data_IF_073104401106
#
_entry.id   IF_073104401106
#
_cell.length_a   1.000
_cell.length_b   1.000
_cell.length_c   1.000
_cell.angle_alpha   90.00
_cell.angle_beta   90.00
_cell.angle_gamma   90.00
#
_symmetry.space_group_name_H-M   'P 1'
#
loop_
_entity.id
_entity.type
_entity.pdbx_description
1 polymer ?
#
# COMPACT_ATOMS: atom_id res chain seq x y z
N UNK A 1 -30.08 14.92 17.52
CA UNK A 1 -28.98 14.38 18.14
C UNK A 1 -27.79 15.01 18.37
N UNK A 2 -27.61 16.09 19.34
CA UNK A 2 -26.39 17.15 19.62
C UNK A 2 -24.98 16.31 20.13
N UNK A 3 -24.18 16.57 18.92
CA UNK A 3 -22.53 15.71 19.65
C UNK A 3 -21.57 17.22 20.16
N UNK A 4 -22.44 17.31 21.45
CA UNK A 4 -22.11 18.01 22.78
C UNK A 4 -21.33 17.32 24.23
N UNK A 5 -20.10 17.95 23.89
CA UNK A 5 -19.54 17.16 25.82
C UNK A 5 -18.93 15.98 25.70
N UNK A 6 -18.01 15.29 24.97
CA UNK A 6 -16.76 14.86 25.33
C UNK A 6 -16.13 15.41 25.61
N UNK A 7 -15.79 15.75 27.15
CA UNK A 7 -14.83 16.57 27.42
C UNK A 7 -13.64 15.77 28.43
N UNK A 8 -13.88 14.27 28.41
CA UNK A 8 -13.06 13.18 28.27
C UNK A 8 -12.13 12.88 27.00
N UNK A 9 -10.79 12.98 26.67
CA UNK A 9 -10.44 12.46 25.71
C UNK A 9 -10.77 11.03 25.94
N UNK A 10 -11.39 10.04 24.73
CA UNK A 10 -11.71 9.24 24.83
C UNK A 10 -10.56 7.81 24.85
N UNK A 11 -10.49 6.67 25.62
CA UNK A 11 -9.64 5.89 26.04
C UNK A 11 -9.46 5.48 24.46
N UNK A 12 -10.45 5.21 23.38
CA UNK A 12 -11.00 4.74 22.27
C UNK A 12 -10.51 6.18 21.11
N UNK A 13 -9.43 5.58 19.75
CA UNK A 13 -9.71 7.07 18.90
C UNK A 13 -11.36 7.40 18.50
N UNK A 14 -11.33 8.56 18.17
CA UNK A 14 -12.85 8.82 17.81
C UNK A 14 -13.16 7.82 16.33
N UNK A 15 -12.15 7.47 15.51
CA UNK A 15 -13.08 6.57 14.23
C UNK A 15 -13.53 5.05 14.54
N UNK A 16 -13.16 4.71 15.83
CA UNK A 16 -13.23 3.65 16.45
C UNK A 16 -14.92 3.83 17.21
N UNK A 17 -15.13 4.71 17.37
CA UNK A 17 -16.74 5.03 18.27
C UNK A 17 -17.68 4.72 17.74
N UNK A 18 -18.63 3.68 17.53
CA UNK A 18 -20.10 2.92 16.78
C UNK A 18 -20.79 4.16 16.37
N UNK A 19 -21.09 5.53 17.08
CA UNK A 19 -21.73 6.72 16.66
C UNK A 19 -21.10 7.50 15.66
N UNK A 20 -19.82 7.19 15.17
CA UNK A 20 -18.58 8.07 13.74
C UNK A 20 -18.62 6.92 13.01
N UNK A 21 -18.52 5.40 13.63
CA UNK A 21 -17.97 4.41 12.40
C UNK A 21 -19.18 4.06 11.64
N UNK A 22 -20.41 4.10 12.18
CA UNK A 22 -21.80 3.67 11.57
C UNK A 22 -21.86 4.37 10.12
N UNK A 23 -22.10 5.61 10.81
CA UNK A 23 -22.68 6.77 9.74
C UNK A 23 -21.28 7.03 8.59
N UNK A 24 -20.48 6.77 8.78
CA UNK A 24 -18.97 6.86 8.02
C UNK A 24 -19.20 5.68 6.75
N UNK A 25 -19.48 4.38 7.32
CA UNK A 25 -19.91 2.94 6.59
C UNK A 25 -21.26 3.01 6.04
N UNK A 26 -21.76 3.38 6.66
CA UNK A 26 -23.09 3.53 5.84
C UNK A 26 -22.98 4.43 4.53
N UNK A 27 -22.44 5.72 4.75
CA UNK A 27 -22.28 7.03 3.84
C UNK A 27 -21.57 5.88 2.41
N UNK A 28 -20.25 5.60 3.38
CA UNK A 28 -19.33 5.00 2.04
C UNK A 28 -20.10 3.94 1.37
N UNK A 29 -21.37 2.80 2.00
CA UNK A 29 -21.79 2.08 1.14
C UNK A 29 -23.12 2.71 0.48
N UNK A 30 -23.40 3.24 0.56
CA UNK A 30 -24.64 4.64 -0.43
C UNK A 30 -23.55 4.72 -1.54
N UNK A 31 -22.80 5.74 -1.22
CA UNK A 31 -21.53 6.20 -2.26
C UNK A 31 -21.06 4.99 -3.06
N UNK A 32 -20.50 3.86 -2.58
CA UNK A 32 -20.25 2.38 -3.88
C UNK A 32 -21.39 2.45 -4.16
N UNK A 33 -22.70 2.45 -3.70
CA UNK A 33 -23.77 1.95 -4.17
C UNK A 33 -24.40 2.52 -5.87
N UNK A 34 -24.26 4.17 -5.18
CA UNK A 34 -24.48 5.13 -6.57
C UNK A 34 -23.26 5.05 -7.42
N UNK A 35 -21.99 4.71 -7.37
CA UNK A 35 -20.91 4.38 -8.40
C UNK A 35 -21.10 3.30 -9.17
N UNK A 36 -22.10 2.13 -8.76
CA UNK A 36 -22.29 1.20 -10.10
C UNK A 36 -23.87 1.46 -10.64
N UNK A 37 -24.48 2.32 -10.47
CA UNK A 37 -26.08 2.79 -10.81
C UNK A 37 -25.36 3.09 -12.30
N UNK A 38 -24.29 4.38 -12.57
CA UNK A 38 -24.14 4.86 -13.50
C UNK A 38 -23.90 4.52 -15.33
N UNK A 39 -24.08 4.64 -16.00
CA UNK A 39 -24.16 3.53 -17.17
C UNK A 39 -22.81 3.70 -17.88
N UNK A 40 -21.76 3.98 -17.41
CA UNK A 40 -20.39 3.83 -18.49
C UNK A 40 -19.64 3.12 -17.47
N UNK A 41 -18.74 2.24 -17.90
CA UNK A 41 -17.87 1.72 -17.10
C UNK A 41 -16.48 2.42 -16.78
N UNK A 42 -15.79 3.74 -16.97
CA UNK A 42 -15.71 4.67 -17.46
C UNK A 42 -15.72 5.28 -15.97
N UNK A 43 -16.90 5.63 -16.12
CA UNK A 43 -17.58 6.43 -15.03
C UNK A 43 -17.55 5.71 -13.17
N UNK A 44 -18.02 3.96 -13.41
CA UNK A 44 -18.21 3.39 -12.61
C UNK A 44 -16.31 2.94 -11.91
N UNK A 45 -15.43 3.13 -12.43
CA UNK A 45 -14.31 2.69 -12.24
C UNK A 45 -13.83 3.68 -11.17
N UNK A 46 -13.90 5.20 -11.87
CA UNK A 46 -13.09 5.65 -11.67
C UNK A 46 -14.04 6.70 -10.23
N UNK A 47 -15.10 6.85 -10.10
CA UNK A 47 -15.88 6.74 -8.51
C UNK A 47 -15.29 5.81 -8.01
N UNK A 48 -15.32 4.71 -8.02
CA UNK A 48 -15.05 3.48 -7.13
C UNK A 48 -13.57 3.44 -6.58
N UNK A 49 -12.64 3.80 -7.62
CA UNK A 49 -11.16 3.83 -6.50
C UNK A 49 -11.41 5.82 -6.08
N UNK A 50 -11.73 6.71 -6.86
CA UNK A 50 -11.71 7.96 -5.84
C UNK A 50 -12.71 7.93 -4.42
N UNK A 51 -13.92 7.20 -4.63
CA UNK A 51 -14.25 7.07 -3.18
C UNK A 51 -13.33 6.17 -2.40
N UNK A 52 -13.16 5.12 -2.83
CA UNK A 52 -12.00 4.25 -1.80
C UNK A 52 -10.82 5.13 -1.44
N UNK A 53 -9.72 5.91 -1.86
CA UNK A 53 -8.73 6.20 -1.98
C UNK A 53 -9.09 8.02 -0.95
N UNK A 54 -10.20 8.39 -0.87
CA UNK A 54 -10.76 9.93 0.04
C UNK A 54 -10.84 8.58 1.00
N UNK A 55 -11.86 7.94 1.42
CA UNK A 55 -12.29 7.38 2.49
C UNK A 55 -10.77 6.61 2.98
N UNK A 56 -10.06 5.75 2.48
CA UNK A 56 -8.88 5.27 2.99
C UNK A 56 -7.90 6.56 3.35
N UNK A 57 -7.52 7.73 2.81
CA UNK A 57 -6.73 8.70 3.17
C UNK A 57 -6.87 9.54 4.49
N UNK A 58 -8.15 9.27 4.67
CA UNK A 58 -8.62 9.69 6.20
C UNK A 58 -8.99 9.17 7.08
N UNK A 59 -8.63 7.65 7.12
CA UNK A 59 -8.67 6.74 8.10
C UNK A 59 -7.95 6.87 9.34
N UNK A 60 -6.61 7.06 9.32
CA UNK A 60 -6.49 7.57 10.61
C UNK A 60 -6.56 9.10 10.97
N UNK A 61 -7.98 9.65 10.67
CA UNK A 61 -7.81 11.22 11.25
C UNK A 61 -8.25 11.12 12.11
N UNK A 62 -7.37 12.09 13.45
CA UNK A 62 -8.04 12.30 14.68
C UNK A 62 -8.65 13.28 15.24
N UNK A 63 -8.86 14.34 14.69
CA UNK A 63 -9.22 15.71 14.20
C UNK A 63 -11.12 15.55 14.45
N UNK A 64 -11.52 15.57 15.28
CA UNK A 64 -13.41 15.75 15.16
C UNK A 64 -13.87 17.05 13.91
N UNK A 65 -13.34 17.84 14.12
CA UNK A 65 -13.66 18.88 13.53
C UNK A 65 -13.40 18.57 11.79
N UNK A 66 -12.10 18.15 11.65
CA UNK A 66 -11.52 17.62 10.28
C UNK A 66 -12.50 16.22 9.94
N UNK A 67 -13.39 15.60 10.67
CA UNK A 67 -13.96 14.14 10.30
C UNK A 67 -15.36 14.64 10.03
N UNK A 68 -15.88 15.68 11.16
CA UNK A 68 -17.28 16.26 9.99
C UNK A 68 -17.07 16.80 9.18
N UNK A 69 -16.21 17.76 8.92
CA UNK A 69 -15.69 18.47 7.32
C UNK A 69 -15.93 17.47 6.39
N UNK A 70 -14.65 15.81 6.48
CA UNK A 70 -15.15 15.64 5.57
C UNK A 70 -16.07 14.65 5.55
N UNK A 71 -17.02 14.24 6.29
CA UNK A 71 -18.42 13.76 6.11
C UNK A 71 -19.66 14.48 5.46
N UNK A 72 -19.30 16.18 6.11
CA UNK A 72 -20.16 16.92 5.33
C UNK A 72 -20.26 16.91 3.14
N UNK A 73 -18.40 17.04 3.10
CA UNK A 73 -17.69 16.73 2.00
C UNK A 73 -18.50 15.61 1.10
N UNK A 74 -18.27 14.15 1.88
CA UNK A 74 -19.12 12.95 1.09
C UNK A 74 -20.52 12.78 0.99
N UNK A 75 -21.52 13.41 2.13
CA UNK A 75 -22.58 13.31 1.86
C UNK A 75 -23.07 14.93 0.35
N UNK A 76 -22.15 15.78 0.49
CA UNK A 76 -22.56 17.00 -1.03
C UNK A 76 -21.79 15.77 -2.00
N UNK A 77 -21.09 15.14 -2.05
CA UNK A 77 -20.58 14.23 -3.08
C UNK A 77 -21.66 13.05 -3.53
N UNK A 78 -21.94 13.26 -2.20
CA UNK A 78 -23.73 12.12 -2.54
C UNK A 78 -24.84 12.27 -3.29
N UNK A 79 -25.14 13.82 -2.92
CA UNK A 79 -26.07 14.54 -3.52
C UNK A 79 -25.88 14.57 -5.05
N UNK A 80 -24.58 15.11 -5.28
CA UNK A 80 -23.94 15.71 -6.74
C UNK A 80 -24.13 13.92 -7.64
N UNK A 81 -23.75 12.91 -7.03
CA UNK A 81 -24.19 11.74 -7.65
C UNK A 81 -25.36 11.10 -7.82
N UNK A 82 -26.31 12.08 -6.53
CA UNK A 82 -27.96 11.27 -6.98
C UNK A 82 -28.66 12.66 -7.96
N UNK A 83 -28.35 13.68 -7.84
CA UNK A 83 -28.53 14.57 -9.42
C UNK A 83 -28.42 13.84 -10.41
N UNK A 84 -26.81 13.89 -10.35
CA UNK A 84 -26.45 13.30 -11.76
C UNK A 84 -27.35 11.84 -12.37
N UNK A 85 -27.24 11.10 -11.57
CA UNK A 85 -28.20 9.79 -11.97
C UNK A 85 -30.04 10.46 -12.26
N UNK A 86 -30.38 11.39 -11.30
CA UNK A 86 -31.86 11.72 -11.93
C UNK A 86 -31.60 12.86 -13.23
N UNK A 87 -30.52 13.10 -13.83
CA UNK A 87 -30.72 13.52 -15.09
C UNK A 87 -29.87 14.86 -15.17
N UNK A 88 -29.70 15.10 -14.03
CA UNK A 88 -28.95 16.85 -14.12
C UNK A 88 -27.80 16.68 -14.47
N UNK A 89 -27.75 17.45 -15.87
CA UNK A 89 -26.63 17.83 -16.70
C UNK A 89 -25.06 18.17 -16.29
N UNK A 90 -25.60 18.82 -15.67
CA UNK A 90 -24.28 19.96 -14.84
C UNK A 90 -23.51 18.84 -14.43
N UNK A 91 -24.38 18.63 -13.51
CA UNK A 91 -23.79 17.11 -12.08
C UNK A 91 -22.87 16.03 -13.12
N UNK A 92 -23.86 15.52 -13.76
CA UNK A 92 -22.87 14.32 -14.61
C UNK A 92 -22.10 15.05 -15.47
N UNK A 93 -21.79 16.07 -15.93
CA UNK A 93 -20.64 16.80 -17.18
C UNK A 93 -19.46 16.88 -16.02
N UNK A 94 -19.72 17.32 -14.82
CA UNK A 94 -18.82 17.47 -13.73
C UNK A 94 -18.18 16.02 -13.68
N UNK A 95 -18.98 14.90 -13.12
CA UNK A 95 -18.35 13.75 -12.94
C UNK A 95 -17.57 13.03 -14.08
N UNK A 96 -18.23 13.49 -15.38
CA UNK A 96 -17.29 12.88 -16.81
C UNK A 96 -16.26 13.62 -17.13
N UNK A 97 -16.12 15.04 -16.75
CA UNK A 97 -14.76 15.59 -16.73
C UNK A 97 -13.90 14.93 -16.03
N UNK A 98 -14.00 14.44 -14.80
CA UNK A 98 -12.95 14.27 -13.69
C UNK A 98 -12.53 12.86 -14.17
N UNK A 99 -13.77 11.83 -14.34
CA UNK A 99 -13.58 10.34 -15.13
C UNK A 99 -12.72 10.52 -16.24
N UNK A 100 -12.38 11.32 -17.19
CA UNK A 100 -11.60 11.37 -18.58
C UNK A 100 -10.91 12.42 -18.32
N UNK A 101 -10.51 12.68 -16.91
CA UNK A 101 -9.46 13.42 -16.52
C UNK A 101 -9.38 14.86 -17.26
N UNK A 102 -10.20 15.60 -17.84
CA UNK A 102 -10.23 16.87 -17.64
C UNK A 102 -10.34 17.99 -16.80
N UNK A 103 -10.44 17.31 -15.75
CA UNK A 103 -10.57 18.00 -14.58
C UNK A 103 -9.79 17.34 -13.50
N UNK A 104 -9.36 18.06 -12.52
CA UNK A 104 -8.92 17.28 -10.77
C UNK A 104 -7.39 16.98 -10.98
N UNK A 105 -6.96 15.82 -10.04
CA UNK A 105 -6.13 15.26 -10.12
C UNK A 105 -5.01 14.32 -11.44
N UNK A 106 -6.76 13.85 -12.07
CA UNK A 106 -6.13 13.15 -13.56
C UNK A 106 -5.91 13.61 -14.32
N UNK A 107 -6.32 15.00 -14.27
CA UNK A 107 -5.78 16.20 -14.96
C UNK A 107 -4.40 16.23 -15.46
N UNK A 108 -3.70 16.39 -14.02
CA UNK A 108 -2.31 16.65 -13.59
C UNK A 108 -1.79 15.26 -13.75
N UNK A 109 -2.06 14.27 -13.76
CA UNK A 109 -1.52 12.82 -14.18
C UNK A 109 -1.31 12.68 -16.22
N UNK A 110 -2.45 13.05 -16.33
CA UNK A 110 -2.31 13.10 -17.99
C UNK A 110 -1.23 13.65 -18.75
N UNK A 111 -1.35 15.25 -17.93
CA UNK A 111 -0.90 16.08 -18.16
C UNK A 111 1.17 16.19 -18.13
N UNK A 112 1.22 15.19 -17.21
CA UNK A 112 2.56 14.61 -16.91
C UNK A 112 3.37 13.54 -17.77
N UNK A 113 2.09 12.60 -17.96
CA UNK A 113 2.50 11.37 -18.94
C UNK A 113 2.75 11.80 -20.34
N UNK A 114 2.26 12.80 -20.77
CA UNK A 114 2.28 13.68 -22.52
C UNK A 114 3.50 14.30 -21.99
N UNK A 115 3.87 15.62 -20.96
CA UNK A 115 5.00 16.34 -20.85
C UNK A 115 6.26 15.63 -20.75
N UNK A 116 5.94 14.64 -20.19
CA UNK A 116 7.76 14.06 -19.57
C UNK A 116 8.08 13.43 -21.28
N UNK A 117 9.37 14.02 -21.63
CA UNK A 117 10.42 12.85 -22.38
C UNK A 117 10.82 11.86 -21.82
N UNK A 118 10.56 10.47 -22.47
CA UNK A 118 10.76 9.10 -22.45
C UNK A 118 11.92 8.50 -20.86
N UNK A 119 13.15 9.67 -20.81
CA UNK A 119 14.28 9.68 -20.51
C UNK A 119 14.20 9.23 -18.74
N UNK A 120 13.04 9.57 -18.48
CA UNK A 120 12.63 8.85 -16.79
C UNK A 120 11.84 7.64 -16.60
N UNK A 121 11.67 6.18 -17.39
CA UNK A 121 10.76 5.16 -18.01
C UNK A 121 10.26 4.70 -16.59
N UNK A 122 11.33 4.95 -15.49
CA UNK A 122 10.63 4.23 -13.95
C UNK A 122 9.53 5.01 -13.63
N UNK A 123 9.47 6.27 -13.29
CA UNK A 123 8.46 7.63 -13.07
C UNK A 123 7.39 7.35 -13.51
N UNK A 124 7.64 7.31 -14.66
CA UNK A 124 6.19 6.81 -15.68
C UNK A 124 5.49 5.83 -15.33
N UNK A 125 6.21 4.39 -15.60
CA UNK A 125 5.35 3.39 -15.04
C UNK A 125 4.67 3.31 -13.52
N UNK A 126 5.46 3.82 -12.55
CA UNK A 126 4.94 4.17 -11.58
C UNK A 126 3.76 5.32 -11.64
N UNK A 127 3.45 6.19 -12.36
CA UNK A 127 2.06 6.62 -12.37
C UNK A 127 1.06 5.90 -13.25
N UNK A 128 1.64 5.57 -13.96
CA UNK A 128 0.17 4.37 -14.53
C UNK A 128 -0.30 3.29 -13.99
N UNK A 129 0.59 2.50 -13.17
CA UNK A 129 0.24 1.96 -12.11
C UNK A 129 -0.53 2.17 -10.85
N UNK A 130 0.02 3.79 -10.66
CA UNK A 130 -1.04 3.88 -9.75
C UNK A 130 -0.95 5.74 -9.52
N UNK A 131 -2.22 5.95 -9.46
CA UNK A 131 -2.30 7.43 -10.24
C UNK A 131 -2.68 8.09 -8.21
N UNK A 132 -3.09 7.77 -7.38
CA UNK A 132 -2.91 8.50 -6.39
C UNK A 132 -2.32 9.63 -5.92
N UNK A 133 -2.56 10.68 -5.32
CA UNK A 133 -1.25 11.18 -4.69
C UNK A 133 -0.50 10.92 -3.54
N UNK A 134 0.77 11.26 -3.53
CA UNK A 134 2.04 11.11 -3.01
C UNK A 134 1.41 10.37 -1.11
N UNK A 135 0.89 11.41 -0.70
CA UNK A 135 0.19 11.16 0.45
C UNK A 135 -0.31 10.31 1.03
N UNK A 136 -1.61 9.52 -0.50
CA UNK A 136 -2.03 8.40 -0.25
C UNK A 136 -1.29 7.30 -0.49
N UNK A 137 -0.11 7.27 -1.23
CA UNK A 137 0.86 6.07 -1.30
C UNK A 137 1.73 6.37 -0.21
N UNK A 138 1.82 7.22 0.65
CA UNK A 138 2.77 7.28 1.85
C UNK A 138 1.94 6.22 3.08
N UNK A 139 0.91 6.61 2.72
CA UNK A 139 0.13 6.18 3.75
C UNK A 139 -0.20 4.39 3.43
N UNK A 140 -0.77 4.42 2.44
CA UNK A 140 -1.01 3.15 1.98
C UNK A 140 0.07 2.87 0.40
N UNK A 141 1.09 1.87 1.41
CA UNK A 141 2.14 1.79 0.31
C UNK A 141 2.04 0.37 -0.51
N UNK A 142 1.13 -0.74 -0.16
CA UNK A 142 0.92 -1.59 -0.63
C UNK A 142 0.43 -1.81 -2.17
N UNK A 143 0.23 -2.82 -3.37
CA UNK A 143 0.21 -2.76 -4.77
C UNK A 143 -1.07 -2.87 -4.71
N UNK A 144 -2.50 -3.49 -3.25
CA UNK A 144 -3.25 -3.39 -3.76
C UNK A 144 -4.56 -2.64 -3.49
N UNK A 145 -3.58 -1.57 -3.20
CA UNK A 145 -4.52 -0.26 -3.10
C UNK A 145 -3.95 0.87 -4.47
N UNK A 146 -3.52 0.25 -5.13
CA UNK A 146 -3.04 1.31 -6.58
C UNK A 146 -4.35 1.28 -7.02
N UNK A 147 -4.26 2.89 -7.41
CA UNK A 147 -5.19 3.04 -8.52
C UNK A 147 -4.93 2.95 -9.98
N UNK A 148 -4.97 2.17 -10.76
CA UNK A 148 -4.35 2.00 -12.32
C UNK A 148 -5.00 2.93 -12.91
N UNK A 149 -4.42 3.60 -14.07
CA UNK A 149 -4.57 4.57 -14.89
C UNK A 149 -5.84 3.54 -16.20
N UNK A 150 -6.58 3.76 -16.46
CA UNK A 150 -7.66 3.35 -17.64
C UNK A 150 -7.14 3.28 -18.69
N UNK A 151 -6.72 2.12 -19.04
CA UNK A 151 -6.28 1.94 -21.06
C UNK A 151 -6.43 2.43 -21.80
N UNK A 152 -7.94 3.15 -21.97
CA UNK A 152 -8.54 4.42 -22.43
C UNK A 152 -8.03 5.62 -22.72
N UNK A 153 -7.58 6.18 -21.45
CA UNK A 153 -7.09 7.20 -20.88
C UNK A 153 -5.49 7.20 -21.53
N UNK A 154 -4.65 6.59 -21.79
CA UNK A 154 -3.18 6.63 -21.63
C UNK A 154 -2.44 5.02 -21.96
N UNK A 155 -1.94 4.19 -23.34
CA UNK A 155 -1.67 3.22 -23.58
C UNK A 155 0.07 3.22 -23.04
N UNK A 156 0.50 2.91 -22.34
CA UNK A 156 1.95 2.63 -21.89
C UNK A 156 3.00 2.73 -23.31
N UNK A 157 3.74 2.77 -23.55
CA UNK A 157 4.46 2.01 -24.70
C UNK A 157 5.60 0.83 -24.09
N UNK A 158 5.37 -0.03 -24.94
CA UNK A 158 6.12 -1.19 -24.69
C UNK A 158 7.76 -1.21 -23.93
N UNK A 159 7.67 -0.93 -23.20
CA UNK A 159 9.52 -1.04 -22.77
C UNK A 159 10.27 -1.96 -22.31
N UNK A 160 11.29 -2.58 -23.00
CA UNK A 160 11.81 -3.36 -22.92
C UNK A 160 13.31 -3.37 -21.81
N UNK A 161 13.13 -4.07 -20.74
CA UNK A 161 14.25 -4.05 -19.95
C UNK A 161 15.40 -4.61 -20.20
N UNK A 162 16.44 -4.12 -20.11
CA UNK A 162 17.79 -4.60 -20.24
C UNK A 162 17.95 -4.69 -19.07
N UNK A 163 18.65 -6.13 -19.08
CA UNK A 163 19.60 -6.14 -18.04
C UNK A 163 20.56 -5.99 -17.67
N UNK A 164 21.13 -4.98 -16.21
CA UNK A 164 22.09 -4.48 -16.31
C UNK A 164 23.80 -5.85 -16.06
N UNK A 165 24.28 -6.43 -16.73
CA UNK A 165 25.77 -7.29 -16.77
C UNK A 165 25.99 -6.93 -15.32
N UNK A 166 26.44 -8.44 -14.24
CA UNK A 166 27.22 -8.07 -13.39
C UNK A 166 28.35 -8.19 -13.83
N UNK A 167 29.42 -7.34 -12.76
CA UNK A 167 31.04 -7.30 -13.00
C UNK A 167 31.39 -8.16 -12.21
N UNK A 168 32.35 -9.36 -12.62
CA UNK A 168 33.16 -10.60 -11.97
C UNK A 168 33.70 -9.88 -10.40
N UNK A 169 33.51 -11.02 -9.13
CA UNK A 169 34.34 -10.61 -8.29
C UNK A 169 36.23 -10.88 -8.36
N UNK A 170 36.59 -10.00 -8.02
CA UNK A 170 38.42 -10.59 -7.78
C UNK A 170 38.26 -11.18 -6.49
N UNK A 171 39.28 -11.96 -6.26
CA UNK A 171 39.88 -13.25 -5.32
C UNK A 171 40.76 -12.79 -4.72
N UNK A 172 40.65 -12.52 -3.20
CA UNK A 172 42.06 -11.77 -2.76
C UNK A 172 42.72 -13.15 -1.81
N UNK A 173 43.79 -13.45 -2.27
CA UNK A 173 44.45 -14.24 -0.97
C UNK A 173 44.84 -13.90 0.32
N UNK A 174 44.34 -14.96 1.29
CA UNK A 174 44.57 -14.67 2.44
C UNK A 174 45.92 -14.70 3.41
N UNK A 175 46.14 -14.42 4.50
CA UNK A 175 47.53 -14.73 4.79
C UNK A 175 47.28 -16.09 5.94
N UNK A 176 48.15 -16.60 6.63
CA UNK A 176 48.02 -17.74 6.78
C UNK A 176 48.70 -17.50 8.78
N UNK A 177 48.31 -18.23 9.41
CA UNK A 177 48.60 -18.30 10.90
C UNK A 177 47.70 -17.45 11.69
N UNK A 178 46.48 -16.90 11.58
CA UNK A 178 45.45 -16.08 12.25
C UNK A 178 44.81 -16.85 12.92
N UNK A 179 44.15 -16.89 14.18
CA UNK A 179 43.40 -17.66 14.90
C UNK A 179 42.15 -16.95 15.04
N UNK A 180 41.12 -17.57 14.83
CA UNK A 180 39.80 -17.23 14.32
C UNK A 180 38.81 -17.58 15.64
N UNK A 181 38.24 -17.06 15.66
CA UNK A 181 36.87 -17.44 16.90
C UNK A 181 35.38 -16.91 16.10
N UNK A 182 34.08 -17.60 16.05
CA UNK A 182 33.33 -17.70 15.97
C UNK A 182 32.17 -16.76 16.35
N UNK A 183 32.21 -15.66 16.49
CA UNK A 183 31.11 -15.13 17.34
C UNK A 183 29.51 -15.22 16.50
N UNK A 184 29.05 -14.89 17.78
CA UNK A 184 27.37 -15.52 17.57
C UNK A 184 26.36 -14.17 17.71
N UNK A 185 25.77 -13.35 16.72
CA UNK A 185 24.90 -12.16 17.10
C UNK A 185 23.31 -12.71 17.54
N UNK A 186 23.10 -11.23 18.37
CA UNK A 186 21.47 -11.62 18.49
C UNK A 186 20.48 -12.57 17.84
N UNK A 187 20.76 -12.15 16.68
CA UNK A 187 19.84 -12.51 15.60
C UNK A 187 20.29 -13.96 14.94
N UNK A 188 21.41 -14.67 15.78
CA UNK A 188 21.76 -16.17 15.45
C UNK A 188 22.90 -16.26 14.01
N UNK A 189 23.63 -14.69 13.54
CA UNK A 189 24.29 -14.84 12.42
C UNK A 189 25.72 -15.28 13.23
N UNK A 190 26.36 -16.31 12.72
CA UNK A 190 27.18 -16.53 12.90
C UNK A 190 28.56 -15.61 11.90
N UNK A 191 29.98 -15.12 12.36
CA UNK A 191 30.54 -13.88 11.83
C UNK A 191 32.10 -14.64 12.56
N UNK A 192 33.02 -14.81 12.13
CA UNK A 192 34.87 -15.09 12.06
C UNK A 192 34.70 -13.75 12.02
N UNK A 193 35.78 -13.84 13.31
CA UNK A 193 36.55 -12.82 13.78
C UNK A 193 38.25 -13.24 14.19
N UNK A 194 39.35 -12.37 14.02
CA UNK A 194 40.37 -12.43 13.96
C UNK A 194 40.75 -11.95 15.70
N UNK A 195 41.54 -12.92 16.08
CA UNK A 195 42.02 -12.46 17.51
C UNK A 195 42.95 -11.38 17.37
N UNK A 196 43.16 -10.13 17.98
CA UNK A 196 44.03 -9.07 17.89
C UNK A 196 43.78 -7.83 16.90
N UNK A 197 42.38 -8.44 15.85
CA UNK A 197 42.50 -7.51 14.84
C UNK A 197 41.20 -6.94 16.21
N UNK A 198 41.33 -5.34 15.38
CA UNK A 198 40.20 -4.03 15.30
C UNK A 198 39.22 -4.72 14.48
N UNK A 199 37.57 -5.20 14.86
CA UNK A 199 36.90 -5.21 13.75
C UNK A 199 36.53 -4.11 12.69
N UNK A 200 36.62 -4.67 11.23
CA UNK A 200 36.90 -3.23 10.39
C UNK A 200 35.39 -2.40 10.37
N UNK A 201 34.95 -1.26 10.38
CA UNK A 201 34.00 -0.93 10.56
C UNK A 201 32.82 -1.18 9.57
N UNK A 202 33.31 -1.55 8.73
CA UNK A 202 32.43 -2.25 6.81
C UNK A 202 31.54 -3.14 7.70
N UNK A 203 32.32 -3.98 8.61
CA UNK A 203 31.72 -5.71 8.82
C UNK A 203 30.52 -5.56 9.63
N UNK A 204 30.82 -4.28 10.79
CA UNK A 204 29.64 -4.07 11.63
C UNK A 204 28.44 -3.10 11.13
N UNK A 205 28.93 -2.61 10.01
CA UNK A 205 27.72 -1.92 9.00
C UNK A 205 27.05 -2.74 8.65
N UNK A 206 27.59 -4.30 8.05
CA UNK A 206 27.16 -5.44 6.96
C UNK A 206 26.15 -5.98 8.00
N UNK A 207 26.39 -5.86 9.26
CA UNK A 207 25.48 -7.32 10.50
C UNK A 207 24.67 -5.62 10.52
N UNK A 208 24.66 -4.54 11.02
CA UNK A 208 23.48 -3.61 11.41
C UNK A 208 22.57 -3.88 9.99
N UNK A 209 23.04 -3.70 8.77
CA UNK A 209 22.64 -3.16 7.17
C UNK A 209 21.63 -4.96 7.14
N UNK A 210 22.01 -6.08 7.65
CA UNK A 210 21.52 -7.25 7.84
C UNK A 210 19.93 -7.52 8.83
N UNK A 211 21.04 -7.35 10.01
CA UNK A 211 19.77 -6.86 11.83
C UNK A 211 18.84 -6.03 10.88
N UNK A 212 18.89 -5.11 10.70
CA UNK A 212 18.03 -3.50 9.80
C UNK A 212 16.88 -4.73 8.65
N UNK A 213 17.37 -5.06 7.92
CA UNK A 213 16.81 -5.78 6.98
C UNK A 213 15.80 -7.03 7.05
N UNK A 214 16.06 -7.81 8.41
CA UNK A 214 15.51 -8.68 9.36
C UNK A 214 14.68 -8.15 9.88
N UNK A 215 14.63 -7.05 10.61
CA UNK A 215 13.33 -6.18 11.29
C UNK A 215 12.51 -5.62 10.24
N UNK A 216 13.05 -5.16 9.08
CA UNK A 216 12.08 -4.71 8.40
C UNK A 216 11.39 -5.59 7.45
N UNK A 217 11.72 -7.17 7.21
CA UNK A 217 10.63 -8.04 6.94
C UNK A 217 9.84 -8.24 7.99
N UNK A 218 10.06 -8.46 9.44
CA UNK A 218 8.90 -9.01 10.39
C UNK A 218 8.25 -7.93 10.58
N UNK A 219 8.49 -6.15 10.59
CA UNK A 219 7.65 -5.36 10.50
C UNK A 219 6.59 -5.45 9.30
N UNK A 220 7.49 -5.94 7.86
CA UNK A 220 6.59 -6.24 6.79
C UNK A 220 5.56 -7.00 6.96
N UNK A 221 6.19 -8.44 7.41
CA UNK A 221 4.77 -8.96 7.45
C UNK A 221 3.85 -8.92 8.53
N UNK A 222 4.05 -8.49 9.57
CA UNK A 222 2.96 -7.54 10.25
C UNK A 222 2.14 -7.17 9.48
N UNK A 223 2.70 -5.88 8.53
CA UNK A 223 1.91 -4.97 7.60
C UNK A 223 0.85 -5.44 6.93
N UNK A 224 1.36 -6.98 6.22
CA UNK A 224 0.95 -7.68 5.68
C UNK A 224 -0.06 -8.12 6.01
N UNK A 225 -0.31 -9.02 7.12
CA UNK A 225 -1.00 -9.47 7.73
C UNK A 225 -2.69 -8.42 8.40
N UNK A 226 -2.15 -7.24 8.57
CA UNK A 226 -2.88 -5.98 8.99
C UNK A 226 -3.38 -5.53 7.53
N UNK A 227 -3.14 -5.51 6.12
CA UNK A 227 -3.41 -5.73 5.08
C UNK A 227 -4.48 -6.49 4.62
N UNK A 228 -4.26 -8.03 4.88
CA UNK A 228 -5.33 -9.04 4.45
C UNK A 228 -6.47 -8.80 5.56
N UNK A 229 -6.04 -8.11 6.64
CA UNK A 229 -7.44 -8.36 7.52
C UNK A 229 -8.49 -7.21 6.95
N UNK A 230 -7.93 -6.11 6.60
CA UNK A 230 -8.51 -5.08 5.95
C UNK A 230 -9.28 -5.51 4.56
N UNK A 231 -8.40 -6.15 3.78
CA UNK A 231 -8.83 -6.77 2.67
C UNK A 231 -10.16 -7.77 2.43
N UNK A 232 -9.82 -8.61 3.93
CA UNK A 232 -11.12 -9.12 4.11
C UNK A 232 -12.54 -8.67 4.35
N UNK A 233 -12.18 -7.69 5.58
CA UNK A 233 -13.01 -6.70 5.45
C UNK A 233 -13.92 -6.41 4.28
N UNK A 234 -13.24 -5.36 3.58
CA UNK A 234 -13.94 -4.69 2.02
C UNK A 234 -14.38 -6.21 1.96
N UNK A 235 -13.53 -7.45 1.30
CA UNK A 235 -14.46 -8.35 0.23
C UNK A 235 -15.76 -8.57 0.96
N UNK A 236 -15.65 -9.22 2.15
CA UNK A 236 -17.35 -9.11 2.93
C UNK A 236 -18.37 -8.53 3.13
N UNK A 237 -17.37 -7.07 3.33
CA UNK A 237 -18.74 -5.62 2.51
C UNK A 237 -18.98 -5.60 0.95
N UNK A 238 -18.28 -5.92 0.55
CA UNK A 238 -18.36 -5.89 -0.97
C UNK A 238 -19.80 -7.00 -1.09
N UNK A 239 -19.38 -8.11 -0.80
CA UNK A 239 -20.02 -9.24 -1.11
C UNK A 239 -21.64 -8.91 -0.28
N UNK A 240 -21.29 -7.95 0.77
CA UNK A 240 -23.15 -7.80 0.93
C UNK A 240 -23.62 -6.76 0.16
N UNK A 241 -23.02 -6.08 -0.53
CA UNK A 241 -23.50 -4.94 -1.36
C UNK A 241 -23.73 -5.51 -2.69
N UNK A 242 -22.91 -6.07 -3.13
CA UNK A 242 -23.04 -6.75 -4.64
C UNK A 242 -22.12 -8.56 -4.91
N UNK A 243 -22.73 -9.53 -5.30
CA UNK A 243 -21.97 -10.37 -5.58
C UNK A 243 -20.75 -10.02 -6.76
N UNK A 244 -21.30 -9.38 -7.73
CA UNK A 244 -20.01 -8.86 -9.23
C UNK A 244 -19.00 -7.97 -9.26
N UNK A 245 -19.07 -7.21 -7.60
CA UNK A 245 -18.02 -6.25 -7.46
C UNK A 245 -17.06 -7.17 -6.69
N UNK A 246 -17.56 -8.08 -5.76
CA UNK A 246 -16.76 -9.13 -5.03
C UNK A 246 -15.71 -9.83 -5.48
N UNK A 247 -16.60 -10.44 -6.95
CA UNK A 247 -15.44 -11.25 -7.69
C UNK A 247 -14.68 -10.58 -8.55
N UNK A 248 -14.94 -8.99 -8.77
CA UNK A 248 -13.36 -8.48 -9.26
C UNK A 248 -12.24 -8.32 -8.03
N UNK A 249 -12.63 -8.15 -6.80
CA UNK A 249 -11.89 -8.30 -5.61
C UNK A 249 -11.63 -9.45 -5.40
N UNK A 250 -11.98 -10.73 -6.38
CA UNK A 250 -11.41 -12.36 -5.99
C UNK A 250 -9.66 -12.03 -6.72
N UNK A 251 -8.44 -11.81 -5.92
CA UNK A 251 -7.23 -12.15 -5.80
C UNK A 251 -6.27 -10.68 -5.64
N UNK A 252 -7.20 -9.60 -4.88
CA UNK A 252 -6.11 -9.37 -3.90
C UNK A 252 -5.48 -10.07 -2.77
N UNK A 253 -6.40 -10.90 -2.02
CA UNK A 253 -6.27 -11.24 -0.85
C UNK A 253 -5.13 -12.28 -1.48
N UNK A 254 -4.90 -13.23 -2.79
CA UNK A 254 -3.94 -14.02 -3.28
C UNK A 254 -2.62 -13.32 -3.27
N UNK A 255 -2.12 -12.18 -3.69
CA UNK A 255 -1.14 -11.52 -3.95
C UNK A 255 -0.61 -10.61 -2.57
N UNK A 256 -1.24 -10.56 -1.31
CA UNK A 256 -0.88 -10.45 -0.15
C UNK A 256 -0.37 -11.49 0.56
N UNK A 257 -1.21 -12.89 0.22
CA UNK A 257 -0.87 -14.55 0.83
C UNK A 257 0.64 -14.53 0.00
N UNK A 258 0.54 -14.52 -1.17
CA UNK A 258 1.73 -14.82 -2.18
C UNK A 258 3.10 -14.17 -1.28
N UNK A 259 2.99 -12.87 -1.09
CA UNK A 259 3.97 -11.40 -0.30
C UNK A 259 4.25 -12.59 0.90
N UNK A 260 3.28 -12.64 1.84
CA UNK A 260 3.23 -13.29 2.87
C UNK A 260 4.04 -14.45 2.74
N UNK A 261 3.71 -15.40 1.92
CA UNK A 261 4.33 -16.79 1.72
C UNK A 261 5.67 -16.61 1.47
N UNK A 262 6.29 -15.96 0.81
CA UNK A 262 7.51 -15.36 0.24
C UNK A 262 8.58 -14.66 1.87
N UNK A 263 7.59 -14.19 2.38
CA UNK A 263 8.30 -13.48 3.98
C UNK A 263 8.53 -14.35 5.04
N UNK A 264 7.34 -15.72 4.92
CA UNK A 264 7.06 -16.74 6.20
C UNK A 264 8.45 -17.94 5.59
N UNK A 265 8.10 -18.31 4.14
CA UNK A 265 9.79 -18.81 3.82
C UNK A 265 11.40 -18.25 4.11
N UNK A 266 11.27 -17.45 4.16
CA UNK A 266 12.11 -16.45 4.71
C UNK A 266 12.46 -16.86 6.29
N UNK A 267 11.68 -16.50 7.10
CA UNK A 267 11.66 -16.77 8.52
C UNK A 267 11.76 -18.11 8.68
N UNK A 268 11.45 -19.23 8.40
CA UNK A 268 11.27 -20.72 8.23
C UNK A 268 12.63 -21.19 8.03
N UNK A 269 13.40 -20.43 6.81
CA UNK A 269 14.73 -21.00 6.48
C UNK A 269 15.85 -20.38 7.23
N UNK A 270 15.55 -19.13 8.16
CA UNK A 270 16.33 -18.46 8.90
C UNK A 270 16.14 -19.29 10.52
N UNK A 271 15.07 -19.64 11.08
CA UNK A 271 14.64 -20.55 12.25
C UNK A 271 15.26 -22.25 12.11
N UNK A 272 15.24 -22.31 10.98
CA UNK A 272 15.95 -23.84 10.74
C UNK A 272 17.61 -23.53 10.90
N UNK A 273 18.36 -22.58 9.81
CA UNK A 273 19.70 -22.08 10.10
C UNK A 273 19.91 -21.94 11.43
N UNK A 274 19.36 -21.33 12.46
CA UNK A 274 19.66 -21.11 13.78
C UNK A 274 19.35 -22.67 14.16
N UNK A 275 18.35 -23.35 14.47
CA UNK A 275 18.55 -24.78 14.87
C UNK A 275 19.67 -25.66 14.26
N UNK A 276 19.89 -25.73 13.15
CA UNK A 276 21.36 -26.24 12.37
C UNK A 276 22.27 -25.61 13.39
N UNK A 277 22.27 -24.11 13.42
CA UNK A 277 23.77 -23.53 14.40
C UNK A 277 23.78 -24.42 15.60
N UNK A 278 22.36 -24.18 16.55
CA UNK A 278 22.13 -25.24 17.65
C UNK A 278 22.79 -26.03 17.71
N UNK A 279 22.72 -27.33 16.79
CA UNK A 279 23.20 -28.60 16.67
C UNK A 279 25.05 -28.49 16.25
N UNK A 280 25.37 -28.02 15.70
CA UNK A 280 26.38 -27.76 15.36
C UNK A 280 27.86 -27.02 16.57
N UNK A 281 26.83 -26.64 17.22
CA UNK A 281 27.85 -25.56 18.55
C UNK A 281 27.82 -26.58 19.76
N UNK A 282 27.30 -27.70 19.79
CA UNK A 282 27.22 -28.43 21.14
C UNK A 282 28.40 -29.87 20.45
N UNK A 283 29.39 -29.07 20.35
CA UNK A 283 30.71 -29.87 20.09
C UNK A 283 31.73 -29.09 20.18
#
# INVERSE_FOLDING_TARGET
MSLQRLRYRPRRPFWQLPQHRLPVLSLYKTLLRLSKIFPNDIHRKYLYFAIREKFRSRRYETSVASTIKHLKEAQECRLTLQKALEGDKESFQHIDDLAWGRKGRLKQVLEVLKKKKWKKRQKIHKLVYDTRNVQSRMIDPHRVYRVPLDPRLYKPPRVRFFRKKRRPKKKHKWREGLVKYTVVTQLGYRLQRIRGWRQPTWISMMMNKRIRQHQKRIDRYQELEYYLEMVKGEKLMLKTLNPKLGKEMEGFDILILQEMKDSKKFYENMMKREKHAKLDGSV
#
